data_IF_326199683453
#
_entry.id   IF_326199683453
#
_cell.length_a   1.000
_cell.length_b   1.000
_cell.length_c   1.000
_cell.angle_alpha   90.00
_cell.angle_beta   90.00
_cell.angle_gamma   90.00
#
_symmetry.space_group_name_H-M   'P 1'
#
loop_
_entity.id
_entity.type
_entity.pdbx_description
1 polymer ?
#
# COMPACT_ATOMS: atom_id res chain seq x y z
N UNK A 1 23.75 12.66 -0.20
CA UNK A 1 22.66 12.14 1.09
C UNK A 1 21.12 12.49 -0.33
N UNK A 2 20.26 11.57 0.41
CA UNK A 2 19.22 11.45 -0.42
C UNK A 2 18.77 12.44 -0.62
N UNK A 3 17.67 12.60 -1.85
CA UNK A 3 17.50 13.56 -1.75
C UNK A 3 15.73 13.67 -1.12
N UNK A 4 15.53 15.43 -0.63
CA UNK A 4 14.38 14.99 -0.21
C UNK A 4 13.25 13.85 -0.95
N UNK A 5 13.00 14.46 -1.71
CA UNK A 5 11.75 13.68 -2.69
C UNK A 5 12.00 12.28 -2.36
N UNK A 6 13.20 11.55 -2.78
CA UNK A 6 13.75 10.41 -2.67
C UNK A 6 13.03 9.72 -0.65
N UNK A 7 13.69 10.10 -0.04
CA UNK A 7 13.09 10.49 1.38
C UNK A 7 11.98 10.10 1.86
N UNK A 8 10.76 11.09 1.29
CA UNK A 8 9.74 11.34 1.38
C UNK A 8 8.52 10.32 0.50
N UNK A 9 9.51 10.08 -0.67
CA UNK A 9 9.04 8.45 -1.13
C UNK A 9 9.41 6.93 -0.52
N UNK A 10 10.39 6.96 -0.11
CA UNK A 10 11.14 6.25 0.80
C UNK A 10 9.71 5.92 2.37
N UNK A 11 10.21 6.93 2.57
CA UNK A 11 9.05 7.15 3.80
C UNK A 11 7.04 6.68 4.16
N UNK A 12 6.64 7.27 2.71
CA UNK A 12 5.46 6.90 2.25
C UNK A 12 5.43 5.54 1.75
N UNK A 13 6.25 4.65 0.91
CA UNK A 13 6.58 3.45 0.56
C UNK A 13 6.52 2.17 2.12
N UNK A 14 7.36 2.87 2.87
CA UNK A 14 7.22 2.32 4.37
C UNK A 14 6.02 2.38 5.86
N UNK A 15 5.03 3.32 5.11
CA UNK A 15 3.28 3.36 5.44
C UNK A 15 2.39 2.14 4.63
N UNK A 16 3.06 1.96 3.48
CA UNK A 16 2.61 0.98 2.90
C UNK A 16 2.61 -0.27 2.79
N UNK A 17 4.12 -0.59 3.16
CA UNK A 17 4.13 -1.58 3.45
C UNK A 17 4.34 -2.59 5.26
N UNK A 18 4.31 -1.38 5.98
CA UNK A 18 3.57 -1.08 7.33
C UNK A 18 1.66 -1.76 7.24
N UNK A 19 1.14 -0.96 6.76
CA UNK A 19 -0.42 -1.28 6.20
C UNK A 19 -0.14 -2.62 5.85
N UNK A 20 0.46 -3.25 5.03
CA UNK A 20 0.22 -4.21 4.45
C UNK A 20 0.52 -5.65 5.56
N UNK A 21 1.64 -5.54 6.37
CA UNK A 21 1.76 -6.08 7.82
C UNK A 21 0.20 -6.36 8.58
N UNK A 22 -0.25 -4.84 8.53
CA UNK A 22 -1.47 -4.95 9.50
C UNK A 22 -2.74 -5.47 8.54
N UNK A 23 -2.90 -5.54 7.46
CA UNK A 23 -3.66 -6.29 6.14
C UNK A 23 -3.35 -7.65 6.43
N UNK A 24 -2.52 -8.21 6.68
CA UNK A 24 -2.25 -9.73 6.82
C UNK A 24 -2.58 -10.03 7.96
N UNK A 25 -2.99 -9.19 9.59
CA UNK A 25 -3.42 -9.27 10.38
C UNK A 25 -4.88 -9.48 11.00
N UNK A 26 -5.03 -8.40 9.82
CA UNK A 26 -6.77 -8.02 10.18
C UNK A 26 -7.12 -9.13 8.56
N UNK A 27 -6.88 -10.08 8.21
CA UNK A 27 -7.19 -10.59 7.21
C UNK A 27 -7.54 -10.68 5.85
N UNK A 28 -7.20 -8.95 5.41
CA UNK A 28 -7.81 -8.32 3.98
C UNK A 28 -8.10 -9.01 3.18
N UNK A 29 -7.62 -10.16 2.66
CA UNK A 29 -7.58 -10.94 1.19
C UNK A 29 -9.50 -11.68 1.79
N UNK A 30 -10.17 -11.15 2.71
CA UNK A 30 -11.19 -11.76 2.45
C UNK A 30 -12.19 -10.41 2.26
N UNK A 31 -11.77 -9.24 1.96
CA UNK A 31 -12.39 -8.29 0.95
C UNK A 31 -12.08 -8.55 -0.54
N UNK A 32 -11.20 -9.18 -1.02
CA UNK A 32 -10.71 -9.21 -2.60
C UNK A 32 -11.84 -10.90 -2.84
N UNK A 33 -12.09 -10.36 -4.30
CA UNK A 33 -13.08 -11.13 -5.06
C UNK A 33 -12.81 -12.22 -5.13
N UNK A 34 -12.00 -13.00 -5.35
CA UNK A 34 -11.02 -14.23 -5.62
C UNK A 34 -10.85 -14.62 -4.49
N UNK A 35 -9.87 -14.01 -3.30
CA UNK A 35 -9.57 -14.99 -2.08
C UNK A 35 -10.56 -14.79 -0.90
N UNK A 36 -11.67 -14.10 -1.26
CA UNK A 36 -12.79 -14.44 0.07
C UNK A 36 -13.49 -16.05 -0.18
N UNK A 37 -13.31 -16.67 -1.49
CA UNK A 37 -13.82 -17.99 -1.19
C UNK A 37 -13.02 -19.15 -1.00
N UNK A 38 -11.61 -18.90 -1.19
CA UNK A 38 -11.02 -19.88 -0.14
C UNK A 38 -11.01 -20.25 0.53
N UNK A 39 -10.38 -20.90 1.56
CA UNK A 39 -9.77 -21.63 3.24
C UNK A 39 -9.33 -20.44 3.78
N UNK A 40 -9.63 -20.44 4.80
CA UNK A 40 -8.82 -19.03 5.08
C UNK A 40 -7.00 -19.11 5.36
N UNK A 41 -6.92 -20.52 5.74
CA UNK A 41 -5.26 -20.52 5.69
C UNK A 41 -4.35 -20.43 4.13
N UNK A 42 -5.32 -20.66 3.24
CA UNK A 42 -4.80 -21.09 1.70
C UNK A 42 -4.51 -19.37 1.32
N UNK A 43 -6.43 -18.87 1.40
CA UNK A 43 -6.08 -17.32 1.47
C UNK A 43 -4.92 -16.55 1.80
N UNK A 44 -4.92 -16.52 3.18
CA UNK A 44 -3.71 -16.09 4.26
C UNK A 44 -2.17 -16.69 3.56
N UNK A 45 -1.89 -17.51 2.84
CA UNK A 45 -0.31 -18.04 1.99
C UNK A 45 -0.35 -17.79 0.69
N UNK A 46 -1.54 -17.85 -0.27
CA UNK A 46 -1.61 -16.78 -1.55
C UNK A 46 -0.92 -15.28 -1.25
N UNK A 47 -2.33 -14.70 -0.66
CA UNK A 47 -1.94 -13.53 -0.29
C UNK A 47 0.16 -13.08 0.29
N UNK A 48 0.15 -13.44 1.08
CA UNK A 48 1.37 -12.98 1.69
C UNK A 48 2.62 -13.48 0.65
N UNK A 49 2.36 -14.46 -0.27
CA UNK A 49 3.54 -15.27 -1.25
C UNK A 49 3.46 -14.03 -2.43
N UNK A 50 2.15 -13.86 -2.53
CA UNK A 50 2.33 -12.35 -4.01
C UNK A 50 2.94 -11.48 -3.53
N UNK A 51 2.64 -11.17 -2.35
CA UNK A 51 3.48 -10.06 -2.08
C UNK A 51 5.16 -9.49 -2.12
N UNK A 52 5.98 -11.02 -2.10
CA UNK A 52 7.00 -11.15 -2.76
C UNK A 52 7.70 -10.50 -3.58
N UNK A 53 7.13 -11.47 -4.64
CA UNK A 53 7.14 -10.95 -5.98
C UNK A 53 6.96 -9.36 -6.77
N UNK A 54 5.45 -8.98 -5.91
CA UNK A 54 5.07 -7.26 -5.53
C UNK A 54 6.48 -6.62 -5.15
N UNK A 55 6.41 -6.31 -4.43
CA UNK A 55 8.02 -6.29 -3.70
C UNK A 55 9.06 -5.85 -4.57
N UNK A 56 9.69 -7.26 -4.77
CA UNK A 56 10.88 -7.41 -5.69
C UNK A 56 10.46 -6.60 -7.25
N UNK A 57 9.83 -6.76 -7.44
CA UNK A 57 9.07 -5.75 -8.50
C UNK A 57 9.45 -4.34 -8.33
N UNK A 58 8.66 -4.19 -7.42
CA UNK A 58 8.28 -2.36 -6.94
C UNK A 58 9.62 -1.97 -6.82
N UNK A 59 10.54 -2.50 -6.36
CA UNK A 59 12.53 -2.34 -5.68
C UNK A 59 13.28 -2.10 -6.53
N UNK A 60 12.69 -3.21 -7.56
CA UNK A 60 13.50 -3.32 -8.86
C UNK A 60 13.53 -1.98 -9.88
N UNK A 61 12.24 -1.84 -10.04
CA UNK A 61 11.61 -0.87 -10.70
C UNK A 61 12.60 0.71 -9.94
N UNK A 62 12.47 1.14 -8.46
CA UNK A 62 12.89 1.77 -8.16
C UNK A 62 14.22 2.33 -8.30
N UNK A 63 15.11 1.10 -7.47
CA UNK A 63 16.78 1.10 -8.30
C UNK A 63 16.77 1.01 -9.58
N UNK A 64 16.18 1.45 -10.62
CA UNK A 64 16.30 0.98 -12.55
C UNK A 64 16.26 2.58 -12.56
N UNK A 65 16.41 3.07 -14.34
CA UNK A 65 15.78 4.37 -14.81
C UNK A 65 14.33 4.30 -15.09
N UNK A 66 13.50 2.98 -14.18
CA UNK A 66 11.94 3.75 -14.07
C UNK A 66 11.97 4.26 -13.14
N UNK A 67 13.06 5.00 -12.06
CA UNK A 67 12.89 5.47 -10.63
C UNK A 67 11.65 6.55 -10.77
N UNK A 68 11.75 7.37 -11.51
CA UNK A 68 10.27 8.74 -11.35
C UNK A 68 9.46 7.81 -12.29
N UNK A 69 8.96 7.09 -13.13
CA UNK A 69 7.29 6.18 -13.21
C UNK A 69 7.46 5.61 -12.51
N UNK A 70 8.17 4.65 -11.50
CA UNK A 70 7.51 4.11 -10.26
C UNK A 70 7.48 5.38 -9.40
N UNK A 71 7.85 6.00 -9.00
CA UNK A 71 7.33 7.26 -8.06
C UNK A 71 6.14 7.81 -8.75
N UNK A 72 5.25 8.35 -9.61
CA UNK A 72 4.26 8.37 -10.37
C UNK A 72 3.03 7.46 -9.67
N UNK A 73 3.32 5.98 -10.25
CA UNK A 73 2.51 5.01 -10.28
C UNK A 73 2.45 4.43 -8.86
N UNK A 74 3.32 4.68 -8.19
CA UNK A 74 2.75 4.46 -6.58
C UNK A 74 2.18 5.37 -5.66
N UNK A 75 2.47 6.85 -5.98
CA UNK A 75 1.64 7.41 -5.65
C UNK A 75 0.13 7.40 -5.59
N UNK A 76 0.22 7.48 -7.19
CA UNK A 76 -1.36 7.35 -7.92
C UNK A 76 -2.04 6.25 -7.08
N UNK A 77 -1.48 5.08 -6.85
CA UNK A 77 -1.85 3.78 -6.38
C UNK A 77 -1.98 4.35 -5.09
N UNK A 78 -1.16 4.35 -3.86
CA UNK A 78 -1.28 4.67 -2.71
C UNK A 78 -2.88 5.92 -2.52
N UNK A 79 -3.27 6.59 -3.42
CA UNK A 79 -4.06 7.86 -3.05
C UNK A 79 -5.11 6.75 -3.54
N UNK A 80 -5.28 6.41 -4.60
CA UNK A 80 -6.79 5.43 -5.42
C UNK A 80 -6.71 4.14 -3.74
N UNK A 81 -5.83 3.43 -3.55
CA UNK A 81 -5.76 2.91 -2.16
C UNK A 81 -6.23 3.27 -0.74
N UNK A 82 -5.93 4.14 -0.53
CA UNK A 82 -6.44 5.52 0.54
C UNK A 82 -8.13 5.77 0.45
N UNK A 83 -8.20 6.03 -0.70
CA UNK A 83 -9.61 5.82 -0.85
C UNK A 83 -10.83 4.93 -1.10
N UNK A 84 -10.07 3.97 -1.08
CA UNK A 84 -10.74 2.67 -1.45
C UNK A 84 -10.91 1.82 0.12
N UNK A 85 -9.90 2.12 1.05
CA UNK A 85 -10.06 2.10 2.73
C UNK A 85 -10.92 3.39 3.30
N UNK A 86 -11.32 3.84 2.89
CA UNK A 86 -12.08 5.27 2.76
C UNK A 86 -13.60 4.59 2.79
N UNK A 87 -13.96 4.26 1.67
CA UNK A 87 -15.21 3.98 1.17
C UNK A 87 -15.43 2.32 1.45
N UNK A 88 -14.91 1.57 1.53
CA UNK A 88 -15.15 0.44 2.26
C UNK A 88 -14.40 -0.24 4.20
N UNK A 89 -14.54 1.23 4.42
CA UNK A 89 -15.02 1.31 5.82
C UNK A 89 -16.09 0.46 6.76
N UNK A 90 -16.84 1.20 6.04
CA UNK A 90 -18.40 0.33 6.56
C UNK A 90 -18.50 -1.11 6.14
N UNK A 91 -17.95 -1.73 5.18
CA UNK A 91 -18.12 -3.24 4.84
C UNK A 91 -17.76 -4.20 5.76
N UNK A 92 -18.83 -4.74 6.27
CA UNK A 92 -19.02 -5.56 7.21
C UNK A 92 -18.16 -6.69 7.58
N UNK A 93 -17.24 -7.19 6.21
CA UNK A 93 -15.84 -8.02 6.51
C UNK A 93 -14.67 -7.08 6.52
N UNK A 94 -14.91 -5.86 6.72
CA UNK A 94 -13.53 -4.70 7.06
C UNK A 94 -13.26 -4.71 8.60
N UNK A 95 -11.71 -5.52 8.29
CA UNK A 95 -11.08 -5.42 9.85
C UNK A 95 -10.41 -3.78 10.13
N UNK A 96 -9.96 -2.91 9.18
CA UNK A 96 -8.90 -1.73 9.69
C UNK A 96 -10.37 -0.49 10.07
N UNK A 97 -11.04 -0.44 10.93
CA UNK A 97 -11.68 0.16 11.58
C UNK A 97 -10.93 1.00 13.05
N UNK A 98 -10.06 0.22 13.47
CA UNK A 98 -8.87 1.12 14.75
C UNK A 98 -8.10 2.08 14.06
N UNK A 99 -7.90 3.19 15.09
CA UNK A 99 -6.91 3.99 14.97
C UNK A 99 -5.48 3.27 14.67
N UNK A 100 -5.22 2.22 15.01
CA UNK A 100 -3.83 1.72 14.23
C UNK A 100 -3.62 1.79 13.23
N UNK A 101 -4.51 0.84 12.28
CA UNK A 101 -4.56 0.68 11.23
C UNK A 101 -4.85 2.11 10.46
N UNK A 102 -5.55 3.13 10.77
CA UNK A 102 -5.98 4.22 9.96
C UNK A 102 -4.89 5.03 9.77
N UNK A 103 -3.67 4.95 11.26
CA UNK A 103 -2.73 5.54 11.52
C UNK A 103 -1.28 5.49 10.13
N UNK A 104 -1.45 4.08 9.41
CA UNK A 104 -0.56 4.28 8.28
C UNK A 104 -1.40 4.23 6.77
N UNK A 105 -3.04 3.73 6.98
CA UNK A 105 -3.27 3.91 5.79
C UNK A 105 -3.82 5.41 5.08
N UNK A 106 -4.26 6.64 6.07
CA UNK A 106 -4.31 7.97 6.06
C UNK A 106 -3.69 8.75 5.54
N UNK A 107 -2.16 8.88 6.15
CA UNK A 107 -1.21 9.13 5.87
C UNK A 107 -0.57 8.90 4.87
N UNK A 108 -0.44 7.75 4.24
CA UNK A 108 0.14 7.12 2.80
C UNK A 108 -0.85 7.77 1.91
N UNK A 109 -1.94 8.10 1.98
CA UNK A 109 -2.67 8.67 0.74
C UNK A 109 -1.86 10.61 0.48
N UNK A 110 -2.58 10.87 1.69
CA UNK A 110 -1.82 12.15 2.43
C UNK A 110 -0.15 12.56 1.85
N UNK A 111 0.74 11.67 2.07
CA UNK A 111 2.12 11.79 1.91
C UNK A 111 2.77 11.28 0.20
N UNK A 112 1.75 10.67 -0.57
CA UNK A 112 1.61 10.15 -1.72
C UNK A 112 1.14 11.39 -2.41
N UNK A 113 0.30 12.58 -2.15
CA UNK A 113 -0.26 13.81 -2.87
C UNK A 113 0.78 14.87 -2.73
N UNK A 114 1.88 14.80 -1.20
CA UNK A 114 2.57 15.81 -1.14
C UNK A 114 4.13 15.62 -1.93
N UNK A 115 3.72 14.49 -2.08
CA UNK A 115 5.05 13.81 -3.20
C UNK A 115 4.89 14.16 -4.75
N UNK A 116 3.71 13.99 -5.20
CA UNK A 116 3.38 14.49 -6.16
C UNK A 116 3.26 15.97 -6.31
N UNK A 117 3.09 16.34 -5.77
CA UNK A 117 3.56 18.17 -5.58
C UNK A 117 5.03 18.51 -5.64
N UNK A 118 5.67 17.75 -5.04
CA UNK A 118 6.91 18.28 -5.07
C UNK A 118 7.86 17.68 -6.26
N UNK A 119 7.32 15.93 -7.12
CA UNK A 119 7.91 15.69 -8.31
C UNK A 119 7.65 16.17 -9.42
N UNK A 120 6.55 17.05 -9.38
CA UNK A 120 5.87 18.21 -10.58
C UNK A 120 6.45 19.25 -10.55
N UNK A 121 6.78 20.03 -9.50
CA UNK A 121 7.51 21.35 -9.34
C UNK A 121 8.92 21.50 -9.38
#
# INVERSE_FOLDING_TARGET
MPDLLLVLFLFNLSLFLLHEMDAIRRSEWRLFIVLKEMEDEKAYRYFTWVHLPLYTVILSLLFSSYQTITFWVLDIFFIIHTILHFWFEKHPRNQFKNSFSRSFIYPMGIFALIHLIFLIN
#
